data_IF_471682288997
#
_entry.id   IF_471682288997
#
_cell.length_a   1.000
_cell.length_b   1.000
_cell.length_c   1.000
_cell.angle_alpha   90.00
_cell.angle_beta   90.00
_cell.angle_gamma   90.00
#
_symmetry.space_group_name_H-M   'P 1'
#
loop_
_entity.id
_entity.type
_entity.pdbx_description
1 polymer ?
#
# COMPACT_ATOMS: atom_id res chain seq x y z
N UNK A 1 3.78 4.92 -21.33
CA UNK A 1 3.61 5.64 -20.35
C UNK A 1 4.84 6.52 -20.41
N UNK A 2 4.93 8.30 -20.17
CA UNK A 2 5.80 8.94 -20.25
C UNK A 2 6.38 8.79 -18.53
N UNK A 3 7.95 9.08 -18.06
CA UNK A 3 8.19 9.23 -16.67
C UNK A 3 7.24 10.44 -15.93
N UNK A 4 7.03 11.28 -16.35
CA UNK A 4 5.61 12.39 -15.72
C UNK A 4 4.62 11.98 -16.04
N UNK A 5 4.04 11.04 -16.39
CA UNK A 5 2.84 10.35 -16.44
C UNK A 5 2.66 9.11 -14.93
N UNK A 6 4.07 8.80 -15.03
CA UNK A 6 4.08 7.83 -14.17
C UNK A 6 4.26 8.49 -12.73
N UNK A 7 5.32 9.68 -12.57
CA UNK A 7 4.88 10.69 -11.38
C UNK A 7 3.82 10.89 -11.07
N UNK A 8 2.95 11.25 -12.15
CA UNK A 8 1.72 11.41 -11.51
C UNK A 8 0.40 10.36 -11.01
N UNK A 9 0.75 9.60 -11.88
CA UNK A 9 0.13 8.06 -11.47
C UNK A 9 0.23 7.57 -9.83
N UNK A 10 1.98 8.46 -9.42
CA UNK A 10 2.73 7.78 -8.21
C UNK A 10 2.09 8.81 -7.11
N UNK A 11 2.25 10.09 -7.29
CA UNK A 11 1.55 11.28 -6.74
C UNK A 11 -0.17 10.93 -6.33
N UNK A 12 -0.90 10.34 -7.25
CA UNK A 12 -2.05 10.53 -7.14
C UNK A 12 -2.56 8.89 -6.19
N UNK A 13 -1.66 8.25 -6.54
CA UNK A 13 -1.74 7.20 -5.72
C UNK A 13 -1.44 7.24 -3.90
N UNK A 14 -0.48 7.96 -3.84
CA UNK A 14 0.33 8.15 -2.51
C UNK A 14 -1.12 8.47 -1.18
N UNK A 15 -2.07 8.80 -1.57
CA UNK A 15 -3.65 9.25 -0.56
C UNK A 15 -3.91 7.90 -0.07
N UNK A 16 -4.28 7.75 -1.36
CA UNK A 16 -4.50 6.13 -0.64
C UNK A 16 -3.69 4.99 0.00
N UNK A 17 -2.49 4.76 -0.57
CA UNK A 17 -1.82 4.03 0.10
C UNK A 17 -1.56 5.02 1.65
N UNK A 18 -1.33 6.51 1.85
CA UNK A 18 -1.44 6.62 3.15
C UNK A 18 -2.37 6.13 4.44
N UNK A 19 -3.74 6.02 3.82
CA UNK A 19 -5.08 6.09 4.26
C UNK A 19 -4.84 4.51 5.02
N UNK A 20 -3.99 3.43 3.94
CA UNK A 20 -4.06 2.02 3.79
C UNK A 20 -2.85 1.58 5.26
N UNK A 21 -2.15 2.78 5.19
CA UNK A 21 -0.70 2.41 6.14
C UNK A 21 -1.09 2.77 7.42
N UNK A 22 -2.67 3.16 7.77
CA UNK A 22 -3.19 4.20 8.76
C UNK A 22 -4.37 3.69 9.61
N UNK A 23 -4.54 2.82 8.44
CA UNK A 23 -5.63 2.48 8.97
C UNK A 23 -6.15 1.07 10.14
N UNK A 24 -5.31 0.54 10.62
CA UNK A 24 -5.15 -0.83 11.56
C UNK A 24 -4.67 0.37 12.69
N UNK A 25 -3.98 1.51 12.49
CA UNK A 25 -2.82 2.28 13.44
C UNK A 25 -3.84 3.28 14.43
N UNK A 26 -4.85 3.69 14.48
CA UNK A 26 -5.80 4.73 14.74
C UNK A 26 -5.32 5.01 16.43
N UNK A 27 -5.13 3.99 17.43
CA UNK A 27 -4.80 4.36 18.81
C UNK A 27 -3.39 4.24 18.84
N UNK A 28 -2.45 3.78 17.91
CA UNK A 28 -1.14 4.50 18.19
C UNK A 28 -0.73 5.24 16.88
N UNK A 29 -1.71 6.03 16.65
CA UNK A 29 -0.86 6.96 15.32
C UNK A 29 -0.04 8.05 16.19
N UNK A 30 -0.48 8.31 17.15
CA UNK A 30 0.54 9.34 17.56
C UNK A 30 1.89 8.68 18.24
N UNK A 31 2.03 7.80 18.63
CA UNK A 31 3.25 7.34 19.30
C UNK A 31 4.57 7.16 18.42
N UNK A 32 5.62 7.93 18.82
CA UNK A 32 6.81 7.80 17.86
C UNK A 32 7.53 6.32 17.64
N UNK A 33 8.46 6.40 17.34
CA UNK A 33 9.06 4.88 17.53
C UNK A 33 9.79 4.89 18.63
N UNK A 34 10.72 6.14 18.67
CA UNK A 34 11.85 6.29 19.98
C UNK A 34 11.28 8.14 20.48
N UNK A 35 11.98 8.49 21.55
CA UNK A 35 11.98 9.64 21.90
C UNK A 35 12.66 10.33 20.99
N UNK A 36 12.11 11.59 20.43
CA UNK A 36 12.76 12.88 19.68
C UNK A 36 12.32 12.20 18.03
N UNK A 37 11.60 10.86 17.83
CA UNK A 37 11.53 10.80 16.28
C UNK A 37 10.15 10.84 15.89
N UNK A 38 9.71 11.02 15.06
CA UNK A 38 8.39 11.51 14.49
C UNK A 38 7.09 10.16 14.75
N UNK A 39 5.96 10.06 15.16
CA UNK A 39 4.90 9.49 14.90
C UNK A 39 4.60 9.02 13.86
N UNK A 40 3.43 8.61 13.50
CA UNK A 40 2.66 8.25 11.89
C UNK A 40 2.33 8.81 11.81
N UNK A 41 1.07 10.06 12.92
CA UNK A 41 0.74 11.03 12.53
C UNK A 41 1.14 12.51 12.35
N UNK A 42 2.29 12.68 13.06
CA UNK A 42 3.32 13.65 13.01
C UNK A 42 3.51 13.93 11.02
N UNK A 43 4.22 12.59 11.08
CA UNK A 43 4.37 12.17 9.58
C UNK A 43 3.09 12.54 8.37
N UNK A 44 2.29 12.18 8.87
CA UNK A 44 0.52 12.99 7.73
C UNK A 44 0.81 14.27 8.05
N UNK A 45 0.90 14.76 9.17
CA UNK A 45 0.94 16.85 9.00
C UNK A 45 1.56 17.02 8.47
N UNK A 46 2.73 16.65 8.59
CA UNK A 46 4.11 17.04 7.86
C UNK A 46 4.15 17.01 6.10
N UNK A 47 3.69 15.80 5.78
CA UNK A 47 2.90 15.52 4.29
C UNK A 47 1.86 16.67 3.93
N UNK A 48 0.93 17.11 4.82
CA UNK A 48 -0.28 17.95 5.01
C UNK A 48 0.29 19.49 4.23
N UNK A 49 1.25 20.26 5.03
CA UNK A 49 1.83 20.85 5.75
C UNK A 49 2.78 21.09 4.12
N UNK A 50 3.37 19.74 4.05
CA UNK A 50 4.10 20.58 2.60
C UNK A 50 3.41 20.16 1.65
N UNK A 51 2.50 19.71 0.90
CA UNK A 51 1.52 19.81 0.21
C UNK A 51 0.46 21.32 0.26
N UNK A 52 -0.08 21.70 1.15
CA UNK A 52 -1.43 22.43 1.14
C UNK A 52 -0.50 23.77 1.35
N UNK A 53 1.14 24.00 1.88
CA UNK A 53 1.61 25.08 2.22
C UNK A 53 2.99 25.53 1.55
N UNK A 54 3.55 24.53 0.80
CA UNK A 54 4.70 24.60 0.14
C UNK A 54 4.48 23.81 -1.36
N UNK A 55 4.41 23.11 -1.72
CA UNK A 55 4.02 22.28 -2.95
C UNK A 55 3.06 22.60 -3.91
N UNK A 56 2.00 22.76 -3.31
CA UNK A 56 0.66 23.34 -4.27
C UNK A 56 1.06 24.87 -4.68
N UNK A 57 1.34 25.80 -3.81
CA UNK A 57 1.39 27.35 -3.99
C UNK A 57 2.31 27.20 -5.00
N UNK A 58 3.83 27.00 -4.33
CA UNK A 58 4.72 26.86 -5.34
C UNK A 58 4.61 26.57 -7.14
N UNK A 59 3.79 25.55 -6.74
CA UNK A 59 3.32 24.66 -8.29
C UNK A 59 2.49 25.82 -9.07
N UNK A 60 1.20 26.62 -8.38
CA UNK A 60 0.86 27.50 -8.81
C UNK A 60 1.52 28.98 -9.89
N UNK A 61 2.59 29.36 -8.42
CA UNK A 61 3.54 30.51 -9.02
C UNK A 61 4.18 30.12 -10.30
N UNK A 62 4.64 28.70 -10.32
CA UNK A 62 5.64 28.53 -11.73
C UNK A 62 4.68 28.85 -13.07
N UNK A 63 3.51 27.98 -12.60
CA UNK A 63 2.37 28.16 -13.80
C UNK A 63 2.12 29.43 -14.35
N UNK A 64 2.25 30.68 -13.46
CA UNK A 64 1.29 31.27 -13.32
C UNK A 64 2.65 32.54 -13.71
N UNK A 65 3.56 32.83 -13.22
CA UNK A 65 5.22 33.31 -13.11
C UNK A 65 6.29 33.27 -14.02
N UNK A 66 7.07 34.17 -14.60
CA UNK A 66 7.82 33.65 -15.31
C UNK A 66 8.90 32.60 -15.06
N UNK A 67 9.64 33.28 -13.55
CA UNK A 67 10.28 32.32 -12.95
C UNK A 67 10.56 32.45 -11.67
N UNK A 68 9.46 32.73 -10.65
CA UNK A 68 9.27 32.71 -9.72
C UNK A 68 10.62 32.06 -8.32
N UNK A 69 10.76 33.44 -7.66
CA UNK A 69 12.02 32.81 -6.38
C UNK A 69 10.87 32.48 -5.40
N UNK A 70 11.22 31.84 -4.42
CA UNK A 70 10.62 31.32 -3.60
C UNK A 70 11.10 31.52 -2.37
N UNK A 71 10.63 32.01 -1.35
CA UNK A 71 11.30 32.23 0.15
C UNK A 71 11.52 30.71 1.16
N UNK A 72 12.00 30.75 2.19
CA UNK A 72 12.21 29.74 2.59
C UNK A 72 10.53 29.89 3.67
N UNK A 73 10.42 28.43 3.23
CA UNK A 73 9.43 28.50 4.22
C UNK A 73 9.17 28.83 5.77
N UNK A 74 8.07 29.07 6.17
CA UNK A 74 7.76 29.48 7.29
C UNK A 74 6.89 28.08 7.75
N UNK A 75 7.41 27.33 9.20
CA UNK A 75 7.05 26.31 9.47
C UNK A 75 5.74 27.25 10.26
N UNK A 76 4.26 26.56 10.51
CA UNK A 76 3.45 26.95 10.91
C UNK A 76 3.03 26.69 12.49
N UNK A 77 2.52 26.89 13.06
CA UNK A 77 2.22 26.18 14.07
C UNK A 77 1.48 24.55 13.67
N UNK A 78 1.96 24.16 14.49
CA UNK A 78 1.97 22.60 13.86
C UNK A 78 0.15 22.07 13.66
N UNK A 79 -0.69 21.37 12.80
CA UNK A 79 -1.91 21.34 13.01
C UNK A 79 -2.43 20.55 13.82
N UNK A 80 -3.54 20.45 15.06
CA UNK A 80 -3.72 20.04 16.14
C UNK A 80 -5.18 19.15 15.68
N UNK A 81 -5.58 18.72 14.32
CA UNK A 81 -6.53 18.14 13.91
C UNK A 81 -6.26 16.47 14.21
N UNK A 82 -7.01 15.55 14.49
CA UNK A 82 -7.20 14.63 14.21
C UNK A 82 -6.62 13.61 12.94
N UNK A 83 -6.06 12.71 13.19
CA UNK A 83 -5.47 11.83 12.12
C UNK A 83 -6.44 11.55 10.84
N UNK A 84 -7.86 11.11 10.76
CA UNK A 84 -8.84 11.01 9.71
C UNK A 84 -8.56 12.51 8.55
N UNK A 85 -8.64 13.65 9.99
CA UNK A 85 -9.15 15.38 9.44
C UNK A 85 -7.74 15.48 8.58
N UNK A 86 -6.40 14.91 8.54
CA UNK A 86 -5.39 15.19 7.92
C UNK A 86 -5.32 14.34 7.08
N UNK A 87 -5.88 12.99 7.28
CA UNK A 87 -5.71 11.93 5.82
C UNK A 87 -6.19 12.60 4.79
N UNK A 88 -7.91 13.66 5.15
CA UNK A 88 -8.73 14.11 4.03
C UNK A 88 -8.04 15.34 3.68
N UNK A 89 -7.42 16.07 4.34
CA UNK A 89 -6.74 17.47 4.24
C UNK A 89 -5.37 17.61 3.18
N UNK A 90 -4.54 16.52 3.26
CA UNK A 90 -4.09 15.80 2.59
C UNK A 90 -4.11 15.25 1.36
N UNK A 91 -4.89 14.22 0.87
CA UNK A 91 -5.95 13.77 0.11
C UNK A 91 -6.54 15.15 -0.60
N UNK A 92 -7.12 16.41 -0.57
CA UNK A 92 -7.44 17.55 -1.03
C UNK A 92 -6.50 18.29 -1.47
N UNK A 93 -5.66 18.49 -1.12
CA UNK A 93 -4.22 19.19 -1.70
C UNK A 93 -3.81 18.50 -3.05
N UNK A 94 -3.73 17.01 -2.37
CA UNK A 94 -2.78 16.25 -3.66
C UNK A 94 -3.78 16.32 -4.92
N UNK A 95 -5.14 16.32 -4.72
CA UNK A 95 -6.22 16.13 -5.87
C UNK A 95 -6.16 17.21 -6.64
N UNK A 96 -5.61 18.80 -5.75
CA UNK A 96 -5.24 19.64 -6.35
C UNK A 96 -3.95 19.89 -7.50
N UNK A 97 -3.09 19.33 -6.57
CA UNK A 97 -1.79 19.21 -7.63
C UNK A 97 -1.62 18.18 -8.59
N UNK A 98 -2.22 17.23 -8.46
CA UNK A 98 -2.77 16.24 -9.42
C UNK A 98 -3.41 16.66 -10.94
N UNK A 99 -4.18 17.29 -10.44
CA UNK A 99 -5.22 17.96 -11.59
C UNK A 99 -4.59 18.77 -12.54
N UNK A 100 -3.14 20.08 -11.74
CA UNK A 100 -2.93 20.94 -12.30
C UNK A 100 -1.81 19.88 -13.24
N UNK A 101 -1.01 18.94 -12.64
CA UNK A 101 0.43 18.38 -13.58
C UNK A 101 -0.15 17.65 -14.53
N UNK A 102 -1.79 17.18 -14.30
CA UNK A 102 -2.32 16.46 -14.91
C UNK A 102 -2.73 17.28 -16.74
N UNK A 103 -3.05 18.55 -16.29
CA UNK A 103 -3.33 19.50 -17.61
C UNK A 103 -2.05 19.91 -18.27
N UNK A 104 -0.95 19.90 -17.92
CA UNK A 104 0.24 20.46 -18.65
C UNK A 104 0.48 19.84 -19.53
N UNK A 105 0.88 20.76 -20.92
CA UNK A 105 1.80 20.66 -22.36
C UNK A 105 3.02 20.22 -21.87
N UNK A 106 3.89 20.39 -22.81
CA UNK A 106 5.38 20.03 -22.45
C UNK A 106 5.77 21.49 -22.39
N UNK A 107 5.47 22.62 -22.43
CA UNK A 107 6.12 23.70 -21.79
C UNK A 107 5.44 24.12 -21.02
N UNK A 108 4.60 23.95 -20.21
CA UNK A 108 3.92 23.96 -18.94
C UNK A 108 5.01 23.45 -17.94
N UNK A 109 5.46 21.66 -18.04
CA UNK A 109 6.37 20.63 -17.91
C UNK A 109 8.12 21.37 -17.65
N UNK A 110 8.16 22.25 -18.42
CA UNK A 110 9.16 22.95 -18.36
C UNK A 110 9.46 24.36 -17.77
N UNK A 111 8.24 25.00 -16.86
CA UNK A 111 8.45 26.33 -16.54
C UNK A 111 9.28 25.76 -15.01
N UNK A 112 10.09 27.19 -14.82
CA UNK A 112 11.02 26.75 -13.51
C UNK A 112 10.09 28.01 -12.55
N UNK A 113 11.00 27.29 -11.89
CA UNK A 113 10.84 28.24 -10.58
C UNK A 113 12.31 28.10 -10.06
N UNK A 114 12.68 28.89 -8.62
CA UNK A 114 14.08 28.95 -8.18
C UNK A 114 13.40 28.74 -6.52
N UNK A 115 14.28 27.47 -6.53
CA UNK A 115 13.84 27.13 -4.48
C UNK A 115 15.20 27.66 -4.03
N UNK A 116 15.12 28.19 -3.00
CA UNK A 116 16.27 28.69 -1.79
C UNK A 116 17.62 27.80 -1.23
N UNK A 117 17.25 26.40 -1.23
CA UNK A 117 18.14 25.75 -1.47
C UNK A 117 18.47 24.50 -2.58
N UNK A 118 17.94 24.50 -3.01
CA UNK A 118 18.35 24.01 -4.44
C UNK A 118 18.71 24.62 -5.61
N UNK A 119 18.58 26.15 -5.74
CA UNK A 119 18.65 26.88 -7.24
C UNK A 119 17.04 26.84 -8.03
N UNK A 120 17.59 26.96 -9.43
CA UNK A 120 16.41 26.61 -10.37
C UNK A 120 16.13 24.99 -10.70
N UNK A 121 14.93 25.08 -10.71
CA UNK A 121 13.79 24.24 -11.20
C UNK A 121 13.01 23.92 -11.88
N UNK A 122 12.61 23.23 -12.45
CA UNK A 122 11.58 22.71 -13.93
C UNK A 122 10.44 22.35 -12.60
N UNK A 123 8.92 22.45 -13.29
CA UNK A 123 7.84 21.81 -12.90
C UNK A 123 8.45 19.88 -12.95
N UNK A 124 8.82 19.64 -13.84
CA UNK A 124 9.13 18.54 -13.81
C UNK A 124 9.99 17.91 -13.22
N UNK A 125 11.16 18.66 -12.49
CA UNK A 125 11.75 18.00 -11.30
C UNK A 125 11.08 18.30 -9.98
N UNK A 126 10.09 18.92 -9.96
CA UNK A 126 9.62 19.89 -8.82
C UNK A 126 8.54 18.46 -8.63
N UNK A 127 7.94 17.92 -9.01
CA UNK A 127 7.10 16.97 -8.93
C UNK A 127 7.44 15.34 -8.66
N UNK A 128 8.91 15.28 -9.70
CA UNK A 128 9.85 14.49 -9.27
C UNK A 128 10.57 14.60 -7.38
N UNK A 129 10.88 15.15 -6.99
CA UNK A 129 10.99 16.08 -5.44
C UNK A 129 9.77 15.62 -4.53
N UNK A 130 8.54 16.06 -5.19
CA UNK A 130 7.60 15.38 -3.98
C UNK A 130 7.26 14.18 -4.15
N UNK A 131 7.15 13.38 -5.52
CA UNK A 131 7.05 11.95 -5.54
C UNK A 131 8.27 11.20 -4.90
N UNK A 132 9.43 11.52 -4.74
CA UNK A 132 10.65 11.06 -3.71
C UNK A 132 10.13 11.53 -2.16
N UNK A 133 9.66 12.92 -1.83
CA UNK A 133 9.09 13.08 -0.63
C UNK A 133 8.20 11.98 -0.24
N UNK A 134 7.35 11.69 -0.82
CA UNK A 134 5.71 10.69 -0.38
C UNK A 134 6.79 9.52 -0.04
N UNK A 135 7.40 9.37 -0.86
CA UNK A 135 7.77 7.75 -0.63
C UNK A 135 9.05 7.38 0.52
N UNK A 136 9.74 8.97 0.74
CA UNK A 136 10.73 8.69 1.77
C UNK A 136 9.79 8.39 3.43
N UNK A 137 8.74 9.23 3.21
CA UNK A 137 7.57 9.30 4.30
C UNK A 137 6.59 8.37 4.31
N UNK A 138 6.38 7.61 3.24
CA UNK A 138 5.10 6.55 3.54
C UNK A 138 6.59 5.31 3.86
N UNK A 139 7.33 5.17 3.26
CA UNK A 139 8.51 3.87 4.53
C UNK A 139 8.93 4.49 5.65
N UNK A 140 9.08 5.67 6.32
CA UNK A 140 9.07 6.41 7.27
C UNK A 140 8.10 5.78 8.61
N UNK A 141 6.65 5.73 7.93
CA UNK A 141 5.80 5.22 8.70
C UNK A 141 5.78 3.55 8.61
N UNK A 142 6.13 2.96 7.68
CA UNK A 142 6.70 1.57 7.61
C UNK A 142 7.35 1.47 8.95
N UNK A 143 8.45 2.30 8.65
CA UNK A 143 9.26 1.59 10.17
C UNK A 143 8.63 2.18 11.36
N UNK A 144 8.05 2.87 11.48
CA UNK A 144 7.29 2.96 12.74
C UNK A 144 6.39 1.87 13.12
N UNK A 145 5.51 1.31 12.04
CA UNK A 145 4.98 0.42 12.15
C UNK A 145 5.41 -0.87 12.63
N UNK A 146 6.68 -1.18 12.41
CA UNK A 146 7.93 -2.19 12.16
C UNK A 146 8.37 -2.06 13.58
N UNK A 147 8.46 -0.98 14.24
CA UNK A 147 9.28 -0.40 15.77
C UNK A 147 7.75 -1.21 16.73
N UNK A 148 6.73 -0.72 16.43
CA UNK A 148 5.91 -0.51 16.94
C UNK A 148 5.14 -2.21 17.26
N UNK A 149 5.28 -3.28 16.31
CA UNK A 149 5.07 -4.36 16.43
C UNK A 149 3.87 -4.84 14.94
N UNK A 150 3.33 -3.84 14.79
CA UNK A 150 2.55 -3.92 13.60
C UNK A 150 2.60 -4.30 12.48
N UNK A 151 1.47 -4.99 11.85
CA UNK A 151 1.56 -5.75 10.76
C UNK A 151 2.07 -4.46 9.41
N UNK A 152 2.86 -5.20 8.99
CA UNK A 152 3.88 -4.63 7.64
C UNK A 152 2.75 -4.44 6.73
N UNK A 153 3.19 -3.48 6.37
CA UNK A 153 2.18 -2.62 4.74
C UNK A 153 3.61 -1.77 3.74
N UNK A 154 4.41 -3.01 3.34
CA UNK A 154 5.72 -3.00 2.79
C UNK A 154 5.59 -2.56 1.22
N UNK A 155 4.41 -3.11 0.90
CA UNK A 155 3.74 -2.89 -0.73
C UNK A 155 3.60 -1.50 -0.75
N UNK A 156 2.87 -0.98 -0.06
CA UNK A 156 2.63 0.46 0.16
C UNK A 156 3.48 1.39 0.56
N UNK A 157 3.79 1.05 1.22
CA UNK A 157 5.55 2.06 1.69
C UNK A 157 6.73 1.82 0.70
N UNK A 158 5.90 1.54 -0.83
CA UNK A 158 7.08 1.14 -2.22
C UNK A 158 8.36 0.35 -1.64
N UNK A 159 8.59 -0.69 -0.90
CA UNK A 159 9.48 -1.55 -0.52
C UNK A 159 9.25 -3.18 -1.33
N UNK A 160 10.40 -3.28 -2.26
CA UNK A 160 10.74 -4.46 -2.61
C UNK A 160 11.25 -4.97 -1.61
N UNK A 161 11.23 -6.64 -1.61
CA UNK A 161 11.86 -7.54 -1.11
C UNK A 161 12.32 -8.36 -2.07
N UNK A 162 13.56 -8.69 -2.06
CA UNK A 162 14.42 -9.86 -3.02
C UNK A 162 13.14 -11.37 -3.41
N UNK A 163 13.15 -11.47 -4.02
CA UNK A 163 12.09 -12.64 -4.70
C UNK A 163 12.39 -14.10 -3.91
N UNK A 164 13.49 -14.12 -3.30
CA UNK A 164 13.90 -15.12 -3.00
C UNK A 164 13.74 -15.12 -1.25
N UNK A 165 13.58 -13.78 -0.69
CA UNK A 165 13.06 -13.83 0.58
C UNK A 165 11.32 -13.97 0.43
N UNK A 166 10.30 -13.37 -0.37
CA UNK A 166 9.32 -13.92 -0.60
C UNK A 166 8.92 -14.91 -0.91
N UNK A 167 9.70 -15.37 -1.92
CA UNK A 167 8.99 -17.15 -1.95
C UNK A 167 9.31 -18.06 -0.28
N UNK A 168 10.64 -17.74 0.04
CA UNK A 168 10.30 -18.71 1.84
C UNK A 168 9.53 -18.35 2.45
N UNK A 169 8.68 -16.59 2.43
CA UNK A 169 7.69 -16.57 3.14
C UNK A 169 6.65 -16.87 2.91
N UNK A 170 5.90 -16.83 1.43
CA UNK A 170 4.89 -17.05 1.20
C UNK A 170 4.13 -18.61 1.12
N UNK A 171 5.98 -19.74 0.99
CA UNK A 171 6.11 -21.16 1.41
C UNK A 171 5.10 -21.47 2.56
N UNK A 172 5.12 -20.50 3.54
CA UNK A 172 5.16 -20.98 5.05
C UNK A 172 3.45 -20.62 5.30
N UNK A 173 2.91 -19.59 4.55
CA UNK A 173 1.45 -19.58 4.72
C UNK A 173 0.46 -20.33 4.99
N UNK A 174 0.51 -21.58 4.04
CA UNK A 174 -0.32 -22.79 3.88
C UNK A 174 -0.49 -23.55 5.21
N UNK A 175 0.55 -23.67 5.75
CA UNK A 175 1.25 -24.46 7.07
C UNK A 175 0.97 -23.67 8.14
N UNK A 176 1.29 -22.08 8.36
CA UNK A 176 0.66 -21.65 9.56
C UNK A 176 -0.76 -21.61 9.39
N UNK A 177 -1.82 -21.50 8.06
CA UNK A 177 -3.48 -21.43 8.23
C UNK A 177 -3.45 -22.95 8.89
N UNK A 178 -2.75 -24.16 8.49
CA UNK A 178 -3.23 -25.75 9.09
C UNK A 178 -2.96 -25.50 10.90
N UNK A 179 -1.83 -24.82 11.08
CA UNK A 179 -1.22 -24.24 12.53
C UNK A 179 -2.34 -23.83 13.68
N UNK A 180 -2.72 -23.10 12.90
CA UNK A 180 -4.00 -21.85 13.59
C UNK A 180 -5.50 -22.55 13.33
N UNK A 181 -5.86 -23.34 12.33
CA UNK A 181 -6.66 -24.24 12.51
C UNK A 181 -6.69 -25.80 13.44
N UNK A 182 -5.37 -25.63 13.56
CA UNK A 182 -5.34 -27.18 14.51
C UNK A 182 -6.10 -27.47 15.80
N UNK A 183 -6.89 -28.67 15.92
CA UNK A 183 -7.42 -28.86 16.81
C UNK A 183 -8.79 -28.08 16.97
N UNK A 184 -9.41 -27.58 16.08
CA UNK A 184 -10.83 -27.16 15.96
C UNK A 184 -11.50 -28.15 15.14
N UNK A 185 -13.02 -28.09 15.59
CA UNK A 185 -14.15 -29.08 14.60
C UNK A 185 -14.20 -27.50 13.59
N UNK A 186 -15.29 -28.87 12.64
CA UNK A 186 -15.83 -27.71 11.53
C UNK A 186 -16.76 -26.47 11.74
N UNK A 187 -17.51 -26.79 13.23
CA UNK A 187 -18.61 -25.57 13.57
C UNK A 187 -17.77 -24.29 13.53
N UNK A 188 -16.30 -24.79 14.89
CA UNK A 188 -16.29 -23.45 15.40
C UNK A 188 -14.75 -22.82 13.78
N UNK A 189 -14.35 -23.41 13.01
CA UNK A 189 -13.98 -22.54 11.76
C UNK A 189 -14.90 -22.29 10.81
N UNK A 190 -16.27 -22.14 11.36
CA UNK A 190 -17.14 -21.77 10.70
C UNK A 190 -18.02 -20.47 11.45
N UNK A 191 -17.15 -20.12 12.60
CA UNK A 191 -17.85 -19.13 13.74
C UNK A 191 -17.20 -17.90 13.45
N UNK A 192 -18.08 -17.26 12.97
CA UNK A 192 -17.45 -15.40 12.94
C UNK A 192 -16.85 -15.20 14.01
N UNK A 193 -15.60 -14.48 14.74
CA UNK A 193 -15.77 -13.69 15.79
C UNK A 193 -16.89 -12.97 15.73
N UNK A 194 -16.61 -11.95 15.27
CA UNK A 194 -17.95 -10.96 15.66
C UNK A 194 -18.80 -11.16 13.97
N UNK A 195 -20.28 -10.48 14.42
CA UNK A 195 -20.93 -10.40 12.94
C UNK A 195 -20.86 -9.72 11.49
N UNK A 196 -19.68 -8.84 11.63
CA UNK A 196 -19.22 -8.18 10.42
C UNK A 196 -17.78 -8.27 10.14
N UNK A 197 -17.11 -9.52 10.88
CA UNK A 197 -15.55 -10.28 10.47
C UNK A 197 -16.23 -11.73 10.41
N UNK A 198 -15.19 -11.78 9.66
CA UNK A 198 -14.68 -13.12 8.89
C UNK A 198 -14.07 -14.40 9.43
N UNK A 199 -14.76 -15.72 9.72
CA UNK A 199 -14.27 -16.65 10.17
C UNK A 199 -13.10 -16.85 9.47
N UNK A 200 -12.63 -18.30 10.21
CA UNK A 200 -11.15 -18.54 9.42
C UNK A 200 -11.18 -19.22 7.98
N UNK A 201 -12.75 -19.66 8.16
CA UNK A 201 -12.78 -20.74 7.13
C UNK A 201 -13.11 -19.34 5.67
N UNK A 202 -14.00 -18.60 6.22
CA UNK A 202 -13.98 -17.35 5.13
C UNK A 202 -12.82 -17.05 4.44
N UNK A 203 -11.51 -16.36 5.55
CA UNK A 203 -10.18 -16.24 5.55
C UNK A 203 -9.29 -16.82 4.49
N UNK A 204 -9.66 -18.76 4.81
CA UNK A 204 -8.99 -19.07 3.73
C UNK A 204 -9.57 -19.24 2.72
N UNK A 205 -11.01 -19.21 2.44
CA UNK A 205 -11.30 -19.13 1.15
C UNK A 205 -11.07 -17.55 0.14
N UNK A 206 -11.11 -16.70 0.88
CA UNK A 206 -10.34 -15.65 0.35
C UNK A 206 -8.86 -15.59 -0.01
N UNK A 207 -8.12 -16.23 0.86
CA UNK A 207 -6.39 -16.63 0.51
C UNK A 207 -6.56 -17.19 -0.87
N UNK A 208 -7.21 -18.86 -1.13
CA UNK A 208 -7.10 -19.06 -2.02
C UNK A 208 -7.63 -18.37 -3.21
N UNK A 209 -8.72 -18.08 -3.29
CA UNK A 209 -8.83 -17.11 -4.55
C UNK A 209 -8.32 -16.51 -5.34
N UNK A 210 -7.75 -15.37 -4.03
CA UNK A 210 -6.90 -14.41 -4.56
C UNK A 210 -5.51 -14.83 -5.11
N UNK A 211 -5.09 -15.81 -4.46
CA UNK A 211 -3.71 -16.97 -5.09
C UNK A 211 -4.10 -17.31 -6.83
N UNK A 212 -5.61 -17.85 -7.03
CA UNK A 212 -5.89 -18.15 -8.20
C UNK A 212 -5.83 -17.14 -9.27
N UNK A 213 -6.78 -16.50 -8.91
CA UNK A 213 -7.89 -15.26 -9.43
C UNK A 213 -6.79 -14.08 -10.03
N UNK A 214 -6.31 -13.48 -8.85
CA UNK A 214 -5.56 -12.37 -8.67
C UNK A 214 -3.74 -12.38 -8.92
N UNK A 215 -3.14 -13.02 -7.90
CA UNK A 215 -2.18 -12.67 -7.93
C UNK A 215 -1.01 -13.41 -8.60
N UNK A 216 -1.61 -14.95 -9.23
CA UNK A 216 -0.54 -15.89 -10.33
C UNK A 216 -0.73 -15.29 -11.53
N UNK A 217 -2.35 -14.92 -12.02
CA UNK A 217 -2.54 -13.93 -13.30
C UNK A 217 -1.43 -12.62 -13.55
N UNK A 218 -1.67 -11.99 -12.54
CA UNK A 218 -0.76 -10.87 -12.47
C UNK A 218 0.92 -10.41 -12.49
N UNK A 219 1.00 -11.76 -12.03
CA UNK A 219 2.42 -11.85 -11.93
C UNK A 219 2.54 -12.30 -13.22
N UNK A 220 2.25 -12.92 -14.21
CA UNK A 220 2.19 -13.67 -15.40
C UNK A 220 2.20 -12.53 -16.09
N UNK A 221 0.92 -11.39 -15.90
CA UNK A 221 0.47 -10.07 -16.62
C UNK A 221 2.02 -9.65 -16.82
N UNK A 222 2.44 -9.03 -15.60
CA UNK A 222 3.84 -7.99 -15.50
C UNK A 222 5.09 -8.75 -15.75
N UNK A 223 5.06 -9.79 -15.81
CA UNK A 223 6.34 -10.63 -16.24
C UNK A 223 6.05 -10.93 -17.77
N UNK A 224 5.36 -10.47 -18.49
CA UNK A 224 5.16 -11.11 -20.16
C UNK A 224 4.74 -10.03 -20.79
N UNK A 225 4.25 -8.74 -19.91
CA UNK A 225 4.14 -7.17 -20.74
C UNK A 225 3.99 -5.54 -20.73
N UNK A 226 4.51 -4.96 -21.37
CA UNK A 226 5.35 -3.88 -20.45
C UNK A 226 3.96 -2.92 -20.31
N UNK A 227 4.27 -2.53 -19.01
CA UNK A 227 3.31 -1.70 -18.27
C UNK A 227 1.76 -2.15 -17.70
N UNK A 228 1.69 -3.70 -17.88
CA UNK A 228 -0.42 -4.12 -18.33
C UNK A 228 -0.69 -3.25 -16.73
N UNK A 229 -1.78 -2.73 -17.31
CA UNK A 229 -2.95 -2.34 -16.40
C UNK A 229 -3.60 -3.26 -15.63
N UNK A 230 -4.22 -3.57 -14.79
CA UNK A 230 -4.98 -4.02 -13.78
C UNK A 230 -5.83 -3.14 -13.00
N UNK A 231 -7.38 -3.40 -12.62
CA UNK A 231 -7.85 -2.82 -11.97
C UNK A 231 -8.01 -3.25 -10.41
N UNK A 232 -7.62 -2.43 -9.64
CA UNK A 232 -8.25 -2.39 -8.13
C UNK A 232 -9.62 -3.09 -8.15
N UNK A 233 -10.23 -3.67 -6.68
CA UNK A 233 -11.61 -4.53 -6.48
C UNK A 233 -11.92 -4.25 -5.00
N UNK A 234 -12.84 -3.63 -4.57
CA UNK A 234 -13.44 -4.03 -3.52
C UNK A 234 -13.31 -5.51 -2.58
N UNK A 235 -12.30 -5.58 -1.71
CA UNK A 235 -12.36 -6.78 -1.05
C UNK A 235 -14.03 -7.36 -0.09
N UNK A 236 -14.36 -5.97 0.43
CA UNK A 236 -15.39 -6.00 1.43
C UNK A 236 -16.87 -6.50 0.49
N UNK A 237 -16.53 -5.54 -0.45
CA UNK A 237 -17.62 -6.01 -1.56
C UNK A 237 -17.89 -8.01 -1.93
N UNK A 238 -16.82 -8.16 -2.44
CA UNK A 238 -16.01 -9.18 -2.15
C UNK A 238 -16.50 -10.72 -1.92
N UNK A 239 -16.22 -10.21 -0.64
CA UNK A 239 -16.54 -10.91 0.93
C UNK A 239 -17.88 -11.04 0.76
N UNK A 240 -18.65 -9.89 0.93
CA UNK A 240 -20.25 -10.05 1.61
C UNK A 240 -21.23 -10.52 0.41
N UNK A 241 -20.62 -10.76 -0.89
CA UNK A 241 -21.71 -11.54 -1.77
C UNK A 241 -21.38 -12.79 -2.11
N UNK A 242 -20.69 -13.48 -1.07
CA UNK A 242 -21.14 -14.89 -1.06
C UNK A 242 -20.62 -15.17 -0.03
N UNK A 243 -21.70 -15.99 0.91
CA UNK A 243 -21.19 -16.75 1.91
C UNK A 243 -20.61 -17.98 1.62
N UNK A 244 -18.91 -18.19 2.55
CA UNK A 244 -18.05 -18.79 2.21
C UNK A 244 -17.58 -20.09 3.62
N UNK A 245 -18.28 -20.00 4.31
CA UNK A 245 -18.58 -20.80 5.27
C UNK A 245 -18.79 -22.65 5.14
N UNK A 246 -19.44 -22.80 3.59
CA UNK A 246 -19.84 -24.26 3.56
C UNK A 246 -18.65 -24.61 2.72
N UNK A 247 -18.87 -26.64 3.19
CA UNK A 247 -17.74 -27.29 2.76
C UNK A 247 -16.83 -27.55 3.60
N UNK A 248 -15.70 -28.43 3.18
CA UNK A 248 -14.46 -29.00 4.77
C UNK A 248 -13.26 -27.42 4.30
N UNK A 249 -12.74 -27.70 5.53
CA UNK A 249 -11.71 -26.51 5.95
C UNK A 249 -10.63 -27.26 5.41
N UNK A 250 -10.50 -28.32 5.19
CA UNK A 250 -9.27 -29.28 4.57
C UNK A 250 -9.26 -29.60 2.90
N UNK A 251 -10.07 -29.11 3.01
CA UNK A 251 -10.44 -29.54 1.51
C UNK A 251 -10.09 -28.02 0.48
N UNK A 252 -10.35 -26.85 1.41
CA UNK A 252 -9.72 -25.68 0.72
C UNK A 252 -8.07 -25.57 1.19
N UNK A 253 -7.97 -25.92 2.27
CA UNK A 253 -6.46 -26.05 2.33
C UNK A 253 -6.19 -26.80 1.50
N UNK A 254 -6.13 -28.21 1.36
CA UNK A 254 -5.20 -28.49 0.43
C UNK A 254 -5.60 -27.93 -1.32
N UNK A 255 -6.31 -27.17 -1.61
CA UNK A 255 -6.93 -26.49 -2.66
C UNK A 255 -5.59 -25.10 -2.71
N UNK A 256 -5.59 -24.22 -1.20
CA UNK A 256 -4.53 -23.54 -1.43
C UNK A 256 -4.04 -23.55 -1.42
N UNK A 257 -2.62 -24.74 -0.70
CA UNK A 257 -1.57 -25.51 -1.02
C UNK A 257 -0.73 -26.07 -2.68
N UNK A 258 -2.06 -26.32 -3.08
CA UNK A 258 -1.63 -26.30 -4.86
C UNK A 258 -1.50 -25.34 -5.24
N UNK A 259 -2.94 -24.15 -5.13
CA UNK A 259 -2.76 -22.77 -5.93
C UNK A 259 -1.03 -21.99 -5.45
N UNK A 260 -0.96 -22.02 -4.23
CA UNK A 260 0.43 -21.41 -3.92
C UNK A 260 1.78 -22.37 -4.27
N UNK A 261 1.61 -23.71 -4.34
CA UNK A 261 2.90 -24.64 -4.88
C UNK A 261 2.96 -24.09 -6.78
N UNK A 262 2.09 -23.73 -6.79
CA UNK A 262 2.19 -23.21 -8.67
C UNK A 262 2.20 -21.82 -8.69
N UNK A 263 1.96 -20.93 -8.03
CA UNK A 263 2.52 -19.44 -7.90
C UNK A 263 4.32 -19.40 -7.47
N UNK A 264 4.42 -20.31 -6.66
CA UNK A 264 5.88 -20.53 -6.01
C UNK A 264 6.75 -20.91 -6.90
N UNK A 265 6.68 -21.84 -7.91
CA UNK A 265 6.91 -22.52 -8.99
C UNK A 265 7.14 -21.19 -10.03
N UNK A 266 6.51 -20.79 -10.36
CA UNK A 266 6.48 -19.80 -11.50
C UNK A 266 7.47 -18.74 -10.74
N UNK A 267 6.92 -18.23 -9.93
CA UNK A 267 8.20 -17.17 -9.49
C UNK A 267 9.57 -17.38 -9.75
N UNK A 268 9.73 -18.69 -9.15
CA UNK A 268 10.93 -19.12 -8.69
C UNK A 268 11.78 -19.42 -10.23
N UNK A 269 11.04 -19.57 -11.34
CA UNK A 269 11.40 -20.11 -12.74
C UNK A 269 11.86 -18.38 -13.78
N UNK A 270 11.19 -17.05 -13.06
CA UNK A 270 11.10 -15.72 -13.75
C UNK A 270 12.65 -15.68 -13.91
N UNK A 271 13.40 -15.06 -15.10
CA UNK A 271 14.64 -14.72 -15.05
C UNK A 271 14.96 -13.17 -14.59
N UNK A 272 16.75 -12.78 -14.40
CA UNK A 272 17.09 -11.72 -13.66
C UNK A 272 16.27 -10.87 -14.65
N UNK A 273 16.11 -9.22 -13.76
CA UNK A 273 15.12 -8.66 -14.26
C UNK A 273 13.81 -8.20 -14.40
N UNK A 274 13.47 -9.67 -13.95
CA UNK A 274 12.14 -9.36 -13.98
C UNK A 274 11.03 -8.95 -12.64
N UNK A 275 12.15 -8.91 -11.50
CA UNK A 275 11.49 -8.64 -10.74
C UNK A 275 10.94 -6.89 -10.62
N UNK A 276 12.28 -6.40 -11.55
CA UNK A 276 11.58 -4.75 -12.00
C UNK A 276 10.47 -4.63 -12.68
N UNK A 277 10.36 -5.30 -13.31
CA UNK A 277 8.91 -5.26 -14.12
C UNK A 277 8.01 -4.28 -13.91
N UNK A 278 7.60 -3.14 -14.16
CA UNK A 278 6.31 -2.51 -14.02
C UNK A 278 5.45 -3.06 -14.60
N UNK A 279 4.29 -2.70 -13.54
CA UNK A 279 2.63 -2.56 -13.57
C UNK A 279 1.91 -1.26 -13.24
N UNK A 280 0.59 -1.42 -13.54
CA UNK A 280 -0.44 0.09 -13.53
C UNK A 280 -1.13 -0.39 -12.75
N UNK A 281 -1.12 -0.60 -11.23
CA UNK A 281 -2.63 -0.78 -10.34
C UNK A 281 -3.75 0.17 -10.39
N UNK A 282 -5.03 -0.14 -10.02
CA UNK A 282 -5.69 0.75 -9.95
C UNK A 282 -5.39 1.16 -8.29
N UNK A 283 -5.29 0.41 -7.57
CA UNK A 283 -4.70 0.96 -5.96
C UNK A 283 -3.96 1.03 -5.85
N UNK A 284 -2.54 0.61 -6.09
CA UNK A 284 -1.16 1.17 -5.67
C UNK A 284 -0.43 2.06 -6.63
N UNK A 285 -1.42 2.27 -7.67
CA UNK A 285 -0.45 3.25 -8.70
C UNK A 285 0.62 2.42 -9.27
N UNK A 286 1.44 3.52 -9.94
CA UNK A 286 2.24 2.51 -10.49
C UNK A 286 3.53 1.81 -9.62
N UNK A 287 3.66 0.81 -9.60
CA UNK A 287 4.57 -0.70 -8.80
C UNK A 287 5.18 -1.44 -9.90
N UNK A 288 6.57 -2.08 -9.33
CA UNK A 288 6.87 -3.25 -9.61
C UNK A 288 6.81 -4.70 -9.42
N UNK A 289 6.56 -5.27 -10.22
CA UNK A 289 6.49 -7.49 -9.48
C UNK A 289 7.08 -7.83 -8.31
N UNK A 290 7.94 -7.36 -7.79
CA UNK A 290 8.29 -7.71 -6.68
C UNK A 290 7.66 -6.64 -5.25
N UNK A 291 7.41 -5.44 -5.86
CA UNK A 291 6.27 -4.72 -4.92
C UNK A 291 5.02 -5.64 -4.93
N UNK A 292 4.60 -6.39 -6.00
CA UNK A 292 3.33 -6.87 -6.16
C UNK A 292 3.52 -7.74 -5.48
N UNK A 293 4.33 -8.78 -5.39
CA UNK A 293 4.76 -10.11 -4.64
C UNK A 293 4.96 -9.39 -3.33
N UNK A 294 5.84 -8.76 -2.88
CA UNK A 294 5.77 -8.37 -1.82
C UNK A 294 4.49 -7.94 -0.96
N UNK A 295 3.23 -7.51 -1.68
CA UNK A 295 1.79 -6.89 -1.47
C UNK A 295 1.49 -8.38 -1.09
N UNK A 296 1.55 -9.53 -1.91
CA UNK A 296 1.14 -10.75 -1.99
C UNK A 296 1.71 -11.39 -0.11
N UNK A 297 2.75 -11.08 0.22
CA UNK A 297 3.52 -11.48 1.30
C UNK A 297 3.00 -10.63 2.61
N UNK A 298 2.61 -9.59 2.17
CA UNK A 298 1.75 -8.79 3.18
C UNK A 298 0.72 -9.03 3.69
N UNK A 299 -0.06 -9.16 2.61
CA UNK A 299 -1.56 -9.38 2.55
C UNK A 299 -1.61 -11.09 3.54
N UNK A 300 -0.87 -11.64 3.21
CA UNK A 300 -0.51 -13.18 3.98
C UNK A 300 -0.48 -12.56 5.20
N UNK A 301 0.12 -11.85 5.36
CA UNK A 301 0.85 -11.62 7.42
C UNK A 301 -0.65 -10.94 7.75
N UNK A 302 -1.87 -10.21 6.99
CA UNK A 302 -2.55 -9.29 7.64
C UNK A 302 -3.69 -10.92 7.79
N UNK A 303 -3.80 -11.38 7.20
CA UNK A 303 -5.02 -12.43 7.10
C UNK A 303 -4.33 -13.60 8.35
N UNK A 304 -2.81 -14.03 8.38
CA UNK A 304 -2.90 -14.72 9.68
C UNK A 304 -3.20 -14.10 11.15
N UNK A 305 -2.99 -12.40 10.67
CA UNK A 305 -3.11 -12.05 12.27
C UNK A 305 -4.46 -12.04 12.49
N UNK A 306 -5.70 -11.77 11.53
CA UNK A 306 -6.84 -11.79 11.52
C UNK A 306 -7.32 -13.29 11.64
N UNK A 307 -7.00 -14.41 11.49
CA UNK A 307 -7.18 -15.72 11.96
C UNK A 307 -6.98 -16.22 13.26
N UNK A 308 -5.85 -15.41 13.78
CA UNK A 308 -5.13 -15.74 15.27
C UNK A 308 -6.15 -15.11 15.93
N UNK A 309 -6.83 -13.55 15.57
CA UNK A 309 -7.72 -12.92 16.36
C UNK A 309 -9.41 -13.68 16.33
N UNK A 310 -9.49 -14.10 15.26
CA UNK A 310 -10.39 -15.47 15.37
C UNK A 310 -10.27 -16.23 15.80
N UNK A 311 -9.34 -17.19 16.41
CA UNK A 311 -9.43 -18.25 17.02
C UNK A 311 -9.33 -17.92 18.57
N UNK A 312 -8.87 -16.69 18.64
CA UNK A 312 -8.76 -16.34 20.14
C UNK A 312 -10.51 -16.49 21.12
N UNK A 313 -10.75 -15.49 20.06
CA UNK A 313 -12.02 -15.44 20.18
C UNK A 313 -13.17 -16.78 20.60
N UNK A 314 -13.05 -17.11 19.05
CA UNK A 314 -13.94 -18.58 19.18
C UNK A 314 -14.10 -19.66 20.08
N UNK A 315 -12.76 -20.10 20.44
CA UNK A 315 -12.08 -21.00 21.07
C UNK A 315 -12.41 -20.24 22.99
N UNK A 316 -12.75 -19.20 22.75
CA UNK A 316 -12.80 -18.93 24.47
C UNK A 316 -14.31 -18.62 24.68
N UNK A 317 -15.55 -19.18 23.74
CA UNK A 317 -16.92 -19.18 23.59
C UNK A 317 -17.24 -20.79 23.93
N UNK A 318 -16.17 -21.47 23.57
CA UNK A 318 -16.69 -23.29 23.43
C UNK A 318 -16.10 -23.49 24.81
#
# INVERSE_FOLDING_TARGET
MTERELTVARLAATPTLLREMARDGAGQAWTPSKPGEWSMGEVVRHLVEGDRDTFLPRLRRMLAESRPVFDKGRRTDGDRADLATLLDAFADARRQAVRLLGGLDDAGWRREGVSPSRGALTVATYAATMDAHDTEHLQQIQDVRATLGMTPKRCEARIALPLSALLGALAKTPDRVADLAAGLDARTLRERPEPDEWSMKEVLAHLMELESRLFLPRFRLMATQDRPRFEGFDPIAWGRERDRREGRFDDDLATFRRARAETLAYLATLPPGTAERPGLSGHFGPLTLAQYVTHEADHDLEHLAQMRAARTVVTARG
#
